data_IF_122392890660
#
_entry.id   IF_122392890660
#
_cell.length_a   1.000
_cell.length_b   1.000
_cell.length_c   1.000
_cell.angle_alpha   90.00
_cell.angle_beta   90.00
_cell.angle_gamma   90.00
#
_symmetry.space_group_name_H-M   'P 1'
#
loop_
_entity.id
_entity.type
_entity.pdbx_description
1 polymer ?
#
# COMPACT_ATOMS: atom_id res chain seq x y z
N UNK A 1 17.18 11.50 -2.25
CA UNK A 1 16.05 10.26 -2.05
C UNK A 1 15.47 10.19 -3.65
N UNK A 2 16.25 9.05 -4.74
CA UNK A 2 15.93 8.92 -5.69
C UNK A 2 14.53 7.69 -5.47
N UNK A 3 13.52 8.35 -6.23
CA UNK A 3 12.29 7.03 -6.18
C UNK A 3 12.56 6.49 -7.68
N UNK A 4 11.82 5.69 -7.70
CA UNK A 4 11.63 4.55 -8.99
C UNK A 4 9.90 5.11 -9.13
N UNK A 5 9.07 4.74 -9.96
CA UNK A 5 8.14 4.20 -10.52
C UNK A 5 8.18 4.18 -12.08
N UNK A 6 6.61 3.42 -12.90
CA UNK A 6 6.93 3.33 -13.91
C UNK A 6 5.49 3.84 -14.35
N UNK A 7 5.30 4.70 -15.54
CA UNK A 7 4.54 5.38 -16.03
C UNK A 7 2.90 4.58 -16.70
N UNK A 8 3.92 2.94 -16.82
CA UNK A 8 3.17 2.17 -17.12
C UNK A 8 1.87 1.88 -15.92
N UNK A 9 2.08 2.47 -14.72
CA UNK A 9 1.22 1.53 -13.82
C UNK A 9 0.31 3.02 -13.50
N UNK A 10 0.93 4.05 -14.12
CA UNK A 10 0.37 5.36 -13.25
C UNK A 10 0.05 6.44 -14.24
N UNK A 11 -0.69 6.36 -14.81
CA UNK A 11 -0.99 7.52 -16.10
C UNK A 11 -1.01 9.10 -15.79
N UNK A 12 -1.22 9.41 -14.52
CA UNK A 12 -1.64 10.44 -14.34
C UNK A 12 -0.50 10.59 -12.97
N UNK A 13 -0.19 11.86 -12.33
CA UNK A 13 0.05 13.09 -11.14
C UNK A 13 -0.22 13.93 -11.12
N UNK A 14 -0.41 14.80 -10.19
CA UNK A 14 -0.91 16.23 -9.98
C UNK A 14 0.36 17.04 -10.25
N UNK A 15 0.14 18.16 -11.26
CA UNK A 15 1.09 18.99 -11.62
C UNK A 15 1.47 20.07 -10.82
N UNK A 16 2.54 20.11 -10.27
CA UNK A 16 2.92 21.26 -8.82
C UNK A 16 3.36 22.60 -9.71
N UNK A 17 4.14 22.39 -10.91
CA UNK A 17 4.83 23.69 -11.40
C UNK A 17 6.11 22.87 -12.11
N UNK A 18 6.93 24.03 -12.07
CA UNK A 18 7.92 23.53 -12.86
C UNK A 18 9.37 24.22 -11.79
N UNK A 19 10.25 23.58 -11.63
CA UNK A 19 11.50 23.88 -11.36
C UNK A 19 12.99 23.86 -12.26
N UNK A 20 14.26 24.36 -11.75
CA UNK A 20 15.61 24.34 -12.37
C UNK A 20 15.36 24.52 -13.93
N UNK A 21 14.70 25.83 -13.39
CA UNK A 21 14.39 27.12 -14.68
C UNK A 21 13.66 26.19 -15.90
N UNK A 22 12.71 25.56 -15.23
CA UNK A 22 11.49 24.61 -16.27
C UNK A 22 12.57 23.32 -16.80
N UNK A 23 13.26 22.47 -16.40
CA UNK A 23 13.78 21.75 -17.11
C UNK A 23 13.54 20.10 -16.01
N UNK A 24 12.78 20.66 -15.08
CA UNK A 24 12.24 19.69 -13.82
C UNK A 24 10.53 20.43 -13.66
N UNK A 25 9.83 18.87 -13.61
CA UNK A 25 8.02 18.91 -13.52
C UNK A 25 8.59 18.51 -12.29
N UNK A 26 7.39 19.21 -10.88
CA UNK A 26 6.98 18.99 -9.56
C UNK A 26 6.03 18.49 -9.89
N UNK A 27 5.77 17.43 -9.30
CA UNK A 27 4.53 16.51 -9.19
C UNK A 27 4.12 15.52 -7.71
N UNK A 28 2.57 15.61 -7.63
CA UNK A 28 2.32 14.53 -6.55
C UNK A 28 2.08 13.41 -6.81
N UNK A 29 2.62 12.43 -6.66
CA UNK A 29 2.20 10.87 -6.91
C UNK A 29 1.98 9.76 -5.93
N UNK A 30 1.11 9.32 -5.39
CA UNK A 30 1.16 8.18 -4.11
C UNK A 30 1.45 8.67 -3.07
N UNK A 31 1.50 9.64 -2.33
CA UNK A 31 1.94 10.15 -1.25
C UNK A 31 3.28 10.84 -1.08
N UNK A 32 3.95 11.21 -2.53
CA UNK A 32 5.11 11.66 -2.55
C UNK A 32 5.36 12.76 -3.58
N UNK A 33 6.08 13.52 -3.10
CA UNK A 33 6.17 15.00 -4.49
C UNK A 33 7.74 15.16 -4.66
N UNK A 34 7.69 14.46 -6.35
CA UNK A 34 8.57 14.15 -6.75
C UNK A 34 8.95 15.83 -7.81
N UNK A 35 10.20 15.00 -8.48
CA UNK A 35 10.92 15.59 -9.72
C UNK A 35 10.63 15.06 -10.36
N UNK A 36 10.72 15.08 -11.95
CA UNK A 36 10.89 14.58 -13.05
C UNK A 36 11.36 15.26 -14.11
N UNK A 37 12.42 14.79 -15.25
CA UNK A 37 12.32 15.85 -16.46
C UNK A 37 11.39 15.88 -17.08
N UNK A 38 11.38 17.17 -17.80
CA UNK A 38 10.40 18.09 -18.14
C UNK A 38 9.93 17.18 -19.55
N UNK A 39 10.93 16.56 -19.92
CA UNK A 39 10.92 16.45 -21.92
C UNK A 39 10.29 14.63 -21.53
N UNK A 40 10.13 14.17 -20.30
CA UNK A 40 9.96 12.41 -19.79
C UNK A 40 8.31 13.21 -19.80
N UNK A 41 7.39 14.12 -19.46
CA UNK A 41 5.85 13.99 -19.23
C UNK A 41 5.80 14.42 -20.06
N UNK A 42 4.17 14.85 -20.64
CA UNK A 42 3.32 15.63 -20.68
C UNK A 42 2.60 16.62 -20.02
N UNK A 43 2.69 17.75 -19.66
CA UNK A 43 1.51 19.00 -18.86
C UNK A 43 0.10 18.66 -19.66
N UNK A 44 -1.12 18.00 -19.27
CA UNK A 44 -1.93 18.57 -19.95
C UNK A 44 -2.80 19.31 -19.04
N UNK A 45 -4.18 20.07 -19.75
CA UNK A 45 -5.22 20.73 -18.94
C UNK A 45 -6.16 19.79 -18.25
N UNK A 46 -6.50 19.40 -17.03
CA UNK A 46 -7.82 18.39 -16.69
C UNK A 46 -9.03 18.69 -17.27
N UNK A 47 -9.17 20.29 -17.90
CA UNK A 47 -10.66 20.67 -17.92
C UNK A 47 -10.80 20.78 -18.93
N UNK A 48 -9.39 20.41 -20.24
CA UNK A 48 -9.66 19.88 -21.55
C UNK A 48 -10.22 18.41 -21.78
N UNK A 49 -11.80 18.64 -21.95
CA UNK A 49 -12.21 17.06 -21.94
C UNK A 49 -11.90 16.36 -23.77
N UNK A 50 -11.31 16.95 -24.41
CA UNK A 50 -11.26 16.71 -25.67
C UNK A 50 -9.82 15.55 -25.44
N UNK A 51 -8.90 16.44 -24.22
CA UNK A 51 -7.63 15.70 -24.42
C UNK A 51 -7.55 14.72 -23.35
N UNK A 52 -8.34 15.34 -21.69
CA UNK A 52 -8.45 14.68 -20.50
C UNK A 52 -9.44 13.74 -20.71
N UNK A 53 -9.56 12.97 -20.64
CA UNK A 53 -10.82 11.37 -20.52
C UNK A 53 -11.35 10.92 -19.05
N UNK A 54 -10.55 11.30 -18.59
CA UNK A 54 -10.33 10.16 -17.19
C UNK A 54 -8.95 10.83 -16.14
N UNK A 55 -9.40 11.18 -15.32
CA UNK A 55 -8.25 11.14 -14.46
C UNK A 55 -8.50 9.66 -12.63
N UNK A 56 -7.41 9.87 -12.22
CA UNK A 56 -7.73 8.78 -10.93
C UNK A 56 -8.82 9.47 -9.84
N UNK A 57 -9.53 8.73 -9.08
CA UNK A 57 -10.69 8.75 -8.77
C UNK A 57 -11.18 8.04 -7.53
N UNK A 58 -11.49 8.83 -6.13
CA UNK A 58 -11.75 7.57 -5.25
C UNK A 58 -13.40 8.07 -5.29
N UNK A 59 -14.31 6.84 -4.92
CA UNK A 59 -15.90 6.72 -4.78
C UNK A 59 -16.15 6.09 -3.76
N UNK A 60 -17.12 6.45 -2.90
CA UNK A 60 -18.23 5.40 -1.72
C UNK A 60 -19.21 4.52 -2.59
N UNK A 61 -19.27 3.47 -2.90
CA UNK A 61 -20.37 2.88 -3.36
C UNK A 61 -20.55 1.06 -2.42
N UNK A 62 -21.90 1.33 -2.09
CA UNK A 62 -22.25 0.12 -0.93
C UNK A 62 -21.44 0.39 -0.05
N UNK A 63 -21.26 1.25 0.71
CA UNK A 63 -20.91 1.17 2.31
C UNK A 63 -18.98 1.10 2.15
N UNK A 64 -18.41 0.51 0.78
CA UNK A 64 -16.88 0.70 0.86
C UNK A 64 -16.52 1.97 0.06
N UNK A 65 -14.91 2.01 0.23
CA UNK A 65 -14.30 3.06 -0.55
C UNK A 65 -13.64 2.50 -1.93
N UNK A 66 -13.75 2.93 -2.64
CA UNK A 66 -13.06 2.47 -4.48
C UNK A 66 -12.04 3.51 -4.96
N UNK A 67 -10.93 3.30 -5.14
CA UNK A 67 -9.83 3.65 -5.70
C UNK A 67 -10.36 2.93 -7.34
N UNK A 68 -10.53 3.79 -8.47
CA UNK A 68 -10.61 4.15 -9.95
C UNK A 68 -9.68 4.77 -10.46
N UNK A 69 -8.37 3.71 -11.37
CA UNK A 69 -7.42 4.17 -11.54
C UNK A 69 -7.12 3.67 -13.47
N UNK A 70 -7.01 4.56 -13.73
CA UNK A 70 -6.38 4.98 -15.32
C UNK A 70 -5.52 4.77 -15.63
N UNK A 71 -4.35 3.85 -16.79
CA UNK A 71 -3.72 4.09 -17.68
C UNK A 71 -3.20 4.64 -18.58
N UNK A 72 -4.28 5.14 -19.23
CA UNK A 72 -4.08 6.27 -20.07
C UNK A 72 -5.84 7.34 -19.85
N UNK A 73 -5.16 8.19 -19.53
CA UNK A 73 -6.16 9.72 -19.10
C UNK A 73 -6.69 10.12 -20.71
N UNK A 74 -6.00 9.65 -22.00
CA UNK A 74 -6.91 10.32 -23.20
C UNK A 74 -7.59 9.39 -23.65
N UNK A 75 -8.72 8.05 -22.34
CA UNK A 75 -9.67 7.27 -22.66
C UNK A 75 -10.62 7.38 -21.64
N UNK A 76 -12.07 7.38 -22.08
CA UNK A 76 -12.88 7.63 -21.10
C UNK A 76 -12.86 5.96 -19.99
N UNK A 77 -12.16 5.47 -19.78
CA UNK A 77 -12.24 3.99 -19.31
C UNK A 77 -11.13 3.74 -17.75
N UNK A 78 -11.20 3.36 -17.06
CA UNK A 78 -10.47 2.72 -15.98
C UNK A 78 -10.21 1.59 -15.80
N UNK A 79 -8.67 1.20 -15.93
CA UNK A 79 -8.33 -0.20 -15.99
C UNK A 79 -8.31 -0.92 -14.40
N UNK A 80 -8.08 -0.39 -13.42
CA UNK A 80 -8.48 -1.26 -12.14
C UNK A 80 -9.12 -0.40 -11.59
N UNK A 81 -9.95 -0.65 -10.26
CA UNK A 81 -10.36 -0.48 -9.39
C UNK A 81 -9.97 -1.18 -8.03
N UNK A 82 -9.32 -0.84 -7.20
CA UNK A 82 -9.02 -1.15 -5.59
C UNK A 82 -10.48 -0.61 -5.02
N UNK A 83 -10.40 -1.75 -4.06
CA UNK A 83 -10.92 -1.29 -2.52
C UNK A 83 -10.39 -0.93 -1.93
N UNK A 84 -10.22 0.35 -0.99
CA UNK A 84 -8.96 0.82 0.04
C UNK A 84 -9.85 0.90 1.26
N UNK A 85 -11.28 0.24 1.27
CA UNK A 85 -11.60 0.63 3.03
C UNK A 85 -13.02 1.09 3.06
N UNK A 86 -13.55 1.04 4.11
CA UNK A 86 -15.15 1.27 4.37
C UNK A 86 -15.11 3.01 4.31
N UNK A 87 -16.22 3.22 3.84
CA UNK A 87 -16.47 4.36 3.99
C UNK A 87 -16.84 5.22 5.24
N UNK A 88 -15.81 6.57 4.78
CA UNK A 88 -16.15 7.27 6.20
C UNK A 88 -17.27 8.18 6.23
N UNK A 89 -17.26 8.91 7.31
CA UNK A 89 -18.78 9.74 7.83
C UNK A 89 -18.97 11.09 7.40
N UNK A 90 -17.80 11.36 6.87
CA UNK A 90 -17.33 12.55 6.16
C UNK A 90 -17.51 12.67 4.62
N UNK A 91 -17.44 11.15 4.24
CA UNK A 91 -18.06 10.94 2.64
C UNK A 91 -19.22 10.77 2.27
N UNK A 92 -19.37 11.23 1.13
CA UNK A 92 -21.24 10.43 0.66
C UNK A 92 -21.29 9.39 -0.50
N UNK A 93 -21.92 8.64 -0.45
CA UNK A 93 -22.48 7.74 -1.32
C UNK A 93 -22.64 8.46 -2.95
N UNK A 94 -22.08 7.33 -3.39
CA UNK A 94 -22.05 7.78 -5.22
C UNK A 94 -21.14 9.22 -5.29
N UNK A 95 -20.52 9.72 -4.66
CA UNK A 95 -19.81 10.69 -4.87
C UNK A 95 -18.41 10.60 -5.12
N UNK A 96 -17.95 11.58 -6.44
CA UNK A 96 -16.30 11.58 -6.63
C UNK A 96 -15.51 11.99 -5.60
N UNK A 97 -14.40 12.07 -5.28
CA UNK A 97 -13.16 12.78 -4.57
C UNK A 97 -12.14 11.99 -5.04
N UNK A 98 -11.47 13.44 -5.63
CA UNK A 98 -9.91 13.62 -5.48
C UNK A 98 -8.72 13.27 -4.81
N UNK A 99 -7.83 12.78 -4.92
CA UNK A 99 -6.92 12.44 -4.21
C UNK A 99 -5.56 11.68 -4.61
N UNK A 100 -4.27 12.50 -4.83
CA UNK A 100 -2.89 11.64 -5.28
C UNK A 100 -1.84 11.26 -4.20
N UNK A 101 -2.46 11.51 -2.65
CA UNK A 101 -1.67 10.64 -1.44
C UNK A 101 -2.60 10.06 -0.69
N UNK A 102 -3.68 9.64 -0.94
CA UNK A 102 -4.81 8.58 -0.27
C UNK A 102 -5.44 9.44 0.64
N UNK A 103 -4.96 10.21 1.43
CA UNK A 103 -5.18 10.36 2.83
C UNK A 103 -5.93 11.75 2.77
N UNK A 104 -6.15 12.57 1.75
CA UNK A 104 -7.25 13.53 2.18
C UNK A 104 -7.94 13.64 0.56
N UNK A 105 -9.11 13.96 0.73
CA UNK A 105 -9.73 13.75 -0.08
C UNK A 105 -10.70 15.04 -0.68
N UNK A 106 -10.76 15.24 -1.75
CA UNK A 106 -11.46 16.98 -2.35
C UNK A 106 -12.57 16.65 -3.19
N UNK A 107 -13.77 16.99 -2.88
CA UNK A 107 -14.59 17.38 -3.92
C UNK A 107 -15.04 18.00 -5.36
N UNK A 108 -13.39 18.69 -5.98
CA UNK A 108 -13.19 18.94 -7.22
C UNK A 108 -11.57 18.90 -7.28
N UNK A 109 -11.29 18.43 -8.63
CA UNK A 109 -9.28 18.16 -8.71
C UNK A 109 -9.34 20.08 -8.05
N UNK A 110 -9.56 21.15 -8.74
CA UNK A 110 -8.71 22.17 -8.46
C UNK A 110 -8.38 22.60 -7.15
N UNK A 111 -9.31 21.87 -6.13
CA UNK A 111 -8.98 22.21 -4.71
C UNK A 111 -8.12 21.38 -4.25
N UNK A 112 -7.72 20.32 -5.02
CA UNK A 112 -6.96 19.26 -4.94
C UNK A 112 -5.55 19.69 -4.90
N UNK A 113 -4.92 20.44 -6.41
CA UNK A 113 -3.91 20.89 -7.19
C UNK A 113 -3.80 22.51 -6.09
N UNK A 114 -4.70 23.29 -5.71
CA UNK A 114 -4.18 24.20 -5.07
C UNK A 114 -3.75 24.09 -3.70
N UNK A 115 -4.00 23.14 -3.02
CA UNK A 115 -3.61 22.58 -1.53
C UNK A 115 -2.10 21.87 -1.52
N UNK A 116 -1.91 21.39 -2.55
CA UNK A 116 -0.82 20.20 -3.12
C UNK A 116 0.19 21.70 -3.39
N UNK A 117 -0.60 22.50 -4.21
CA UNK A 117 1.18 23.59 -4.36
C UNK A 117 1.21 24.52 -3.21
N UNK A 118 0.21 25.18 -2.61
CA UNK A 118 0.21 25.21 -1.05
C UNK A 118 0.39 24.81 -0.27
N UNK A 119 0.95 23.70 -0.20
CA UNK A 119 1.94 22.48 0.57
C UNK A 119 0.67 22.74 2.14
N UNK A 120 -0.62 22.78 1.89
CA UNK A 120 -1.53 22.88 2.40
C UNK A 120 -2.83 21.26 2.03
N UNK A 121 -3.97 21.22 3.06
CA UNK A 121 -4.56 20.37 3.29
C UNK A 121 -5.97 21.08 3.10
N UNK A 122 -6.17 22.22 3.74
CA UNK A 122 -7.46 22.86 4.27
C UNK A 122 -8.70 23.18 3.78
N UNK A 123 -8.55 23.04 2.16
CA UNK A 123 -9.85 22.66 1.12
C UNK A 123 -10.22 20.92 1.41
N UNK A 124 -9.74 20.27 1.49
CA UNK A 124 -10.01 18.81 1.29
C UNK A 124 -10.94 18.45 3.03
N UNK A 125 -12.19 17.33 2.62
CA UNK A 125 -13.22 17.21 2.95
C UNK A 125 -13.03 16.49 4.93
N UNK A 126 -11.79 16.26 4.74
CA UNK A 126 -10.93 15.52 5.89
C UNK A 126 -10.35 16.58 6.38
N UNK A 127 -10.02 17.68 6.35
CA UNK A 127 -8.97 18.26 6.93
C UNK A 127 -7.72 18.34 8.50
N UNK A 128 -8.96 17.61 9.32
CA UNK A 128 -8.27 17.29 10.70
C UNK A 128 -8.56 15.86 10.82
N UNK A 129 -9.06 15.08 9.92
CA UNK A 129 -8.89 13.50 9.66
C UNK A 129 -8.32 13.21 8.50
N UNK A 130 -6.79 13.21 8.66
CA UNK A 130 -6.37 12.09 7.13
C UNK A 130 -6.99 10.52 7.54
N UNK A 131 -7.48 9.85 6.28
CA UNK A 131 -7.61 8.93 6.02
C UNK A 131 -6.28 7.98 6.03
N UNK A 132 -6.39 6.67 5.97
CA UNK A 132 -5.94 5.83 5.81
C UNK A 132 -6.07 4.25 5.68
N UNK A 133 -5.55 3.69 4.69
CA UNK A 133 -6.56 2.35 4.48
C UNK A 133 -5.50 1.59 5.26
N UNK A 134 -6.26 0.79 6.07
CA UNK A 134 -5.77 0.21 7.27
C UNK A 134 -5.06 -1.16 6.94
N UNK A 135 -5.27 -1.96 5.96
CA UNK A 135 -4.54 -3.25 5.44
C UNK A 135 -3.43 -2.40 4.61
N UNK A 136 -2.99 -1.84 3.96
CA UNK A 136 -1.72 -0.95 3.92
C UNK A 136 -1.40 -0.24 4.87
N UNK A 137 -1.61 -0.02 5.87
CA UNK A 137 -0.56 0.59 6.81
C UNK A 137 -0.62 -0.53 7.88
N UNK A 138 -1.44 -1.81 8.39
CA UNK A 138 -1.18 -2.03 9.17
C UNK A 138 0.10 -2.85 9.40
N UNK A 139 1.12 -3.09 10.46
CA UNK A 139 2.23 -3.36 10.66
C UNK A 139 2.20 -4.90 9.99
N UNK A 140 3.50 -5.07 9.09
CA UNK A 140 3.65 -6.35 8.78
C UNK A 140 3.73 -7.66 9.68
N UNK A 141 4.13 -7.32 10.68
CA UNK A 141 4.11 -8.03 12.03
C UNK A 141 2.72 -8.49 12.64
N UNK A 142 1.81 -7.82 12.37
CA UNK A 142 0.34 -8.32 12.77
C UNK A 142 0.44 -10.02 12.03
N UNK A 143 -1.07 -10.48 13.75
CA UNK A 143 -1.35 -11.47 13.38
C UNK A 143 -2.68 -12.04 12.67
N UNK A 144 -2.89 -12.58 11.72
CA UNK A 144 -3.78 -12.50 11.08
C UNK A 144 -5.09 -13.56 12.51
N UNK A 145 -6.79 -13.71 12.37
CA UNK A 145 -7.56 -14.07 12.61
C UNK A 145 -7.98 -14.99 11.88
N UNK A 146 -7.66 -14.73 10.97
CA UNK A 146 -7.94 -16.22 9.29
C UNK A 146 -7.50 -17.07 9.47
N UNK A 147 -8.07 -18.77 9.21
CA UNK A 147 -7.77 -19.72 8.84
C UNK A 147 -7.17 -20.16 7.87
N UNK A 148 -6.25 -21.43 7.79
CA UNK A 148 -5.86 -22.01 6.66
C UNK A 148 -7.36 -21.86 5.62
N UNK A 149 -8.62 -22.39 6.06
CA UNK A 149 -9.45 -23.03 5.13
C UNK A 149 -10.17 -21.55 5.12
N UNK A 150 -10.40 -20.64 5.08
CA UNK A 150 -10.65 -18.91 5.16
C UNK A 150 -9.61 -18.17 3.91
N UNK A 151 -8.35 -18.82 3.70
CA UNK A 151 -7.64 -18.06 2.56
C UNK A 151 -7.95 -19.38 1.54
N UNK A 152 -8.07 -20.90 1.90
CA UNK A 152 -7.98 -21.56 0.74
C UNK A 152 -9.95 -21.33 0.02
N UNK A 153 -10.71 -21.29 1.14
CA UNK A 153 -12.25 -21.05 0.49
C UNK A 153 -12.54 -20.27 -0.52
N UNK A 154 -11.53 -18.85 0.18
CA UNK A 154 -11.42 -17.53 -1.06
C UNK A 154 -10.44 -17.75 -2.37
N UNK A 155 -9.44 -18.26 -2.20
CA UNK A 155 -8.98 -18.74 -3.54
C UNK A 155 -10.08 -19.60 -4.59
N UNK A 156 -10.54 -20.35 -4.05
CA UNK A 156 -11.42 -21.16 -4.34
C UNK A 156 -12.76 -20.82 -5.10
N UNK A 157 -13.23 -19.89 -4.03
CA UNK A 157 -14.54 -19.20 -4.42
C UNK A 157 -14.15 -18.39 -5.66
N UNK A 158 -12.90 -17.64 -5.46
CA UNK A 158 -12.76 -16.09 -6.76
C UNK A 158 -12.02 -17.05 -7.87
N UNK A 159 -11.74 -18.21 -8.07
CA UNK A 159 -11.12 -19.21 -9.41
C UNK A 159 -12.08 -19.64 -9.75
N UNK A 160 -12.98 -20.67 -9.10
CA UNK A 160 -14.17 -21.25 -9.24
C UNK A 160 -15.63 -20.87 -10.28
N UNK A 161 -15.91 -19.65 -9.24
CA UNK A 161 -16.87 -19.24 -9.05
C UNK A 161 -16.85 -17.88 -10.24
N UNK A 162 -15.87 -16.98 -10.63
CA UNK A 162 -15.64 -16.18 -11.25
C UNK A 162 -14.68 -16.32 -12.71
N UNK A 163 -14.03 -17.45 -12.77
CA UNK A 163 -13.34 -17.51 -13.86
C UNK A 163 -13.51 -18.80 -13.98
N UNK A 164 -13.53 -20.09 -13.75
CA UNK A 164 -14.35 -21.27 -13.93
C UNK A 164 -12.62 -21.91 -14.26
N UNK A 165 -11.53 -21.23 -13.56
CA UNK A 165 -10.27 -21.70 -13.50
C UNK A 165 -9.79 -23.03 -12.34
N UNK A 166 -9.23 -24.01 -13.03
CA UNK A 166 -8.83 -25.43 -11.95
C UNK A 166 -7.12 -25.22 -11.93
N UNK A 167 -6.32 -24.22 -12.81
CA UNK A 167 -4.95 -24.30 -13.01
C UNK A 167 -4.51 -23.21 -11.92
N UNK A 168 -3.97 -23.29 -11.13
CA UNK A 168 -3.05 -22.03 -10.15
C UNK A 168 -2.29 -22.94 -8.66
N UNK A 169 -1.32 -22.03 -8.68
CA UNK A 169 -0.58 -23.23 -7.64
C UNK A 169 -0.73 -22.10 -6.28
N UNK A 170 -2.31 -21.42 -5.90
CA UNK A 170 -2.77 -21.48 -4.52
C UNK A 170 -3.76 -21.93 -3.79
N UNK A 171 -4.13 -23.28 -4.91
CA UNK A 171 -4.71 -24.15 -4.15
C UNK A 171 -4.09 -25.18 -2.44
N UNK A 172 -4.79 -24.84 -1.57
CA UNK A 172 -4.55 -26.06 -0.55
C UNK A 172 -3.27 -24.77 0.16
N UNK A 173 -2.85 -23.91 -0.32
CA UNK A 173 -0.99 -23.03 0.47
C UNK A 173 -1.70 -22.10 1.56
N UNK A 174 -3.25 -21.92 1.68
CA UNK A 174 -3.64 -21.37 3.52
C UNK A 174 -2.84 -22.01 4.56
N UNK A 175 -2.27 -23.08 4.60
CA UNK A 175 -1.92 -23.59 5.59
C UNK A 175 -0.23 -23.30 5.87
N UNK A 176 0.47 -22.89 4.72
CA UNK A 176 1.83 -22.50 4.74
C UNK A 176 2.07 -20.93 4.96
N UNK A 177 0.79 -20.15 4.80
CA UNK A 177 1.09 -18.62 5.08
C UNK A 177 0.56 -18.54 6.93
N UNK A 178 0.02 -19.51 7.25
CA UNK A 178 -0.47 -19.40 8.82
C UNK A 178 0.82 -20.17 9.97
N UNK A 179 1.19 -21.35 8.72
CA UNK A 179 2.35 -21.79 9.65
C UNK A 179 3.82 -20.27 9.42
N UNK A 180 3.91 -19.69 8.55
CA UNK A 180 5.35 -19.21 8.58
C UNK A 180 5.22 -17.63 9.14
N UNK A 181 3.50 -17.60 9.48
CA UNK A 181 2.95 -16.01 10.01
C UNK A 181 3.97 -16.96 11.67
N UNK A 182 3.38 -17.99 11.91
CA UNK A 182 3.39 -18.52 13.53
C UNK A 182 5.45 -18.82 13.57
N UNK A 183 5.93 -18.75 12.94
CA UNK A 183 7.16 -19.21 12.80
C UNK A 183 8.19 -17.76 12.42
N UNK A 184 7.59 -17.26 11.44
CA UNK A 184 8.82 -16.04 11.28
C UNK A 184 7.84 -14.63 11.82
N UNK A 185 6.72 -14.35 12.37
CA UNK A 185 6.02 -13.06 12.61
C UNK A 185 5.92 -12.67 11.38
N UNK A 186 5.60 -13.02 9.83
CA UNK A 186 4.64 -12.34 8.99
C UNK A 186 3.44 -12.28 9.22
N UNK A 187 2.88 -11.28 8.76
CA UNK A 187 1.69 -11.17 8.78
C UNK A 187 1.01 -11.95 7.70
N UNK A 188 0.31 -13.07 7.96
CA UNK A 188 -0.21 -14.19 6.94
C UNK A 188 -1.35 -13.22 5.89
N UNK A 189 -2.30 -12.64 6.12
CA UNK A 189 -3.19 -12.25 5.39
C UNK A 189 -2.34 -11.18 4.09
N UNK A 190 -1.53 -10.60 4.62
CA UNK A 190 -0.26 -9.56 3.67
C UNK A 190 0.26 -10.36 2.63
N UNK A 191 1.16 -10.91 3.61
CA UNK A 191 1.70 -12.42 2.40
C UNK A 191 0.65 -12.91 1.40
N UNK A 192 -0.22 -13.27 2.05
CA UNK A 192 -1.20 -13.29 0.81
C UNK A 192 -1.83 -12.97 -0.16
N UNK A 193 -2.05 -11.24 0.61
CA UNK A 193 -2.43 -10.30 -0.56
C UNK A 193 -1.75 -10.20 -1.82
N UNK A 194 -0.16 -10.19 -1.46
CA UNK A 194 1.12 -9.85 -2.31
C UNK A 194 0.75 -11.36 -3.32
N UNK A 195 0.77 -12.46 -2.81
CA UNK A 195 1.22 -13.79 -3.52
C UNK A 195 -0.41 -13.23 -4.84
N UNK A 196 -1.43 -12.94 -4.40
CA UNK A 196 -2.47 -12.89 -4.68
C UNK A 196 -2.47 -11.83 -6.39
N UNK A 197 -1.91 -10.70 -5.70
CA UNK A 197 -1.85 -9.64 -6.40
C UNK A 197 -0.29 -9.88 -7.41
N UNK A 198 0.39 -10.44 -6.99
CA UNK A 198 1.78 -10.69 -7.68
C UNK A 198 1.90 -11.90 -8.68
N UNK A 199 0.76 -12.90 -8.42
CA UNK A 199 0.58 -14.33 -9.04
C UNK A 199 -1.00 -14.42 -10.04
N UNK A 200 -1.88 -13.48 -9.91
CA UNK A 200 -3.13 -13.43 -10.40
C UNK A 200 -3.69 -14.77 -9.53
N UNK A 201 -4.00 -15.03 -8.61
CA UNK A 201 -4.22 -16.36 -7.54
C UNK A 201 -3.15 -17.13 -8.21
N UNK A 202 -1.86 -17.14 -8.06
CA UNK A 202 -1.62 -18.34 -8.76
C UNK A 202 -1.47 -19.12 -10.21
N UNK A 203 -2.02 -18.03 -10.99
CA UNK A 203 -2.37 -18.64 -12.27
C UNK A 203 -1.21 -18.07 -13.33
N UNK A 204 -0.44 -16.73 -13.04
CA UNK A 204 0.36 -16.68 -13.77
C UNK A 204 1.39 -17.03 -14.34
N UNK A 205 2.04 -17.25 -15.94
CA UNK A 205 2.64 -17.85 -16.21
C UNK A 205 4.05 -18.33 -15.19
N UNK A 206 4.67 -17.27 -14.26
CA UNK A 206 5.31 -17.52 -13.74
C UNK A 206 5.34 -18.19 -12.99
N UNK A 207 3.94 -17.91 -12.00
CA UNK A 207 3.68 -19.02 -10.83
C UNK A 207 3.57 -20.49 -11.55
N UNK A 208 3.11 -20.21 -12.52
CA UNK A 208 2.92 -22.19 -12.85
C UNK A 208 4.41 -22.93 -13.39
N UNK A 209 4.95 -22.23 -14.23
CA UNK A 209 6.13 -22.45 -15.02
C UNK A 209 7.28 -22.61 -13.57
N UNK A 210 7.53 -21.26 -12.39
CA UNK A 210 8.45 -21.15 -11.98
C UNK A 210 8.02 -21.45 -10.19
N UNK A 211 6.73 -21.95 -10.28
CA UNK A 211 5.92 -21.89 -8.59
C UNK A 211 6.72 -20.36 -7.99
N UNK A 212 6.63 -19.92 -8.61
CA UNK A 212 7.10 -18.17 -7.73
C UNK A 212 5.73 -17.46 -7.55
N UNK A 213 4.77 -17.54 -6.59
CA UNK A 213 3.84 -16.54 -6.23
C UNK A 213 3.91 -15.21 -5.96
N UNK A 214 5.07 -14.50 -5.71
CA UNK A 214 5.48 -13.23 -5.65
C UNK A 214 6.36 -12.44 -6.83
N UNK A 215 6.75 -13.19 -7.73
CA UNK A 215 7.29 -12.07 -8.48
C UNK A 215 8.89 -12.19 -8.46
N UNK A 216 9.49 -13.15 -7.18
CA UNK A 216 10.81 -12.43 -7.30
C UNK A 216 12.06 -12.69 -7.99
N UNK A 217 12.62 -11.66 -8.10
CA UNK A 217 13.89 -11.50 -8.87
C UNK A 217 13.06 -11.58 -10.38
N UNK A 218 11.69 -11.19 -10.76
CA UNK A 218 11.17 -10.68 -12.00
C UNK A 218 11.42 -9.13 -12.21
N UNK A 219 12.26 -8.86 -13.48
CA UNK A 219 12.43 -7.26 -13.76
C UNK A 219 11.43 -7.10 -14.99
N UNK A 220 10.78 -6.31 -15.05
CA UNK A 220 10.34 -5.36 -16.54
C UNK A 220 10.69 -5.45 -17.37
N UNK A 221 12.53 -5.36 -17.38
CA UNK A 221 13.27 -5.65 -18.61
C UNK A 221 13.38 -7.49 -19.36
N UNK A 222 13.11 -8.20 -18.83
CA UNK A 222 13.10 -9.42 -18.34
C UNK A 222 12.55 -10.92 -17.28
N UNK A 223 11.22 -10.86 -17.27
CA UNK A 223 10.69 -11.67 -16.77
C UNK A 223 11.03 -13.22 -16.44
N UNK A 224 12.08 -13.57 -17.11
CA UNK A 224 12.96 -15.00 -17.25
C UNK A 224 13.91 -14.77 -16.31
N UNK A 225 14.29 -13.66 -15.56
CA UNK A 225 15.35 -13.48 -14.69
C UNK A 225 14.23 -14.04 -13.12
N UNK A 226 13.02 -14.06 -12.92
CA UNK A 226 12.44 -14.36 -12.41
C UNK A 226 13.00 -15.31 -11.38
N UNK A 227 13.08 -15.83 -10.13
CA UNK A 227 13.52 -17.44 -9.18
C UNK A 227 12.45 -18.14 -9.88
N UNK A 228 12.81 -19.47 -9.39
CA UNK A 228 12.33 -20.74 -9.89
C UNK A 228 12.32 -21.31 -8.05
N UNK A 229 11.05 -22.14 -7.64
CA UNK A 229 11.14 -22.75 -6.65
C UNK A 229 11.00 -24.43 -7.02
N UNK A 230 11.10 -25.36 -6.14
CA UNK A 230 10.95 -26.30 -6.17
C UNK A 230 9.27 -26.66 -5.83
N UNK A 231 8.96 -26.03 -5.04
CA UNK A 231 7.25 -25.79 -4.99
C UNK A 231 6.70 -24.88 -4.55
N UNK A 232 5.26 -24.44 -4.83
CA UNK A 232 4.81 -22.96 -4.01
C UNK A 232 5.14 -22.25 -2.66
N UNK A 233 5.11 -24.01 -2.20
CA UNK A 233 5.32 -23.65 -0.60
C UNK A 233 6.90 -22.62 -0.21
N UNK A 234 7.66 -23.15 -0.99
CA UNK A 234 9.45 -22.50 -0.82
C UNK A 234 8.91 -21.59 -1.81
N UNK A 235 8.44 -21.10 -2.29
CA UNK A 235 8.30 -19.32 -2.90
C UNK A 235 7.53 -18.49 -1.10
N UNK A 236 6.29 -19.11 -0.58
CA UNK A 236 5.69 -18.39 0.36
C UNK A 236 6.83 -18.64 1.28
N UNK A 237 7.52 -19.69 2.12
CA UNK A 237 8.60 -19.76 2.78
C UNK A 237 9.50 -18.39 2.62
N UNK A 238 10.24 -18.18 1.65
CA UNK A 238 10.93 -17.35 1.13
C UNK A 238 10.82 -16.17 1.27
N UNK A 239 9.18 -15.87 0.94
CA UNK A 239 9.14 -14.62 0.98
C UNK A 239 8.58 -13.98 2.38
N UNK A 240 8.38 -14.89 2.93
CA UNK A 240 7.91 -14.91 5.01
C UNK A 240 9.06 -14.35 5.67
N UNK A 241 10.29 -15.33 5.39
CA UNK A 241 11.46 -15.58 5.78
C UNK A 241 12.15 -14.14 5.87
N UNK A 242 12.44 -14.23 4.42
CA UNK A 242 13.52 -13.31 3.77
C UNK A 242 13.26 -11.90 3.61
N UNK A 243 11.72 -11.84 2.60
CA UNK A 243 11.46 -10.40 2.16
C UNK A 243 10.88 -9.96 3.53
N UNK A 244 9.61 -10.54 3.88
CA UNK A 244 8.72 -9.72 4.69
C UNK A 244 9.78 -9.55 6.15
N UNK A 245 9.96 -11.26 6.65
CA UNK A 245 10.60 -10.75 8.15
C UNK A 245 12.33 -10.41 8.38
N UNK A 246 12.89 -10.15 7.37
CA UNK A 246 14.14 -9.52 7.55
C UNK A 246 14.33 -8.16 6.50
N UNK A 247 13.96 -8.47 5.43
CA UNK A 247 14.95 -7.18 4.37
C UNK A 247 13.93 -6.18 4.32
N UNK A 248 12.53 -5.87 4.57
CA UNK A 248 11.49 -5.03 4.41
C UNK A 248 11.01 -4.57 6.02
N UNK A 249 10.86 -5.35 7.04
CA UNK A 249 10.49 -5.28 8.14
C UNK A 249 11.45 -5.22 9.47
N UNK A 250 12.88 -4.63 8.87
CA UNK A 250 14.06 -4.70 10.19
C UNK A 250 15.19 -3.60 9.55
N UNK A 251 14.95 -2.65 10.40
CA UNK A 251 15.73 -0.78 9.97
C UNK A 251 17.01 -1.26 9.25
N UNK A 252 17.86 -2.72 9.75
CA UNK A 252 19.07 -2.40 9.24
C UNK A 252 19.31 -2.85 7.66
N UNK A 253 18.29 -2.84 7.09
CA UNK A 253 18.47 -3.38 5.46
C UNK A 253 18.15 -2.06 4.68
N UNK A 254 18.71 -1.77 3.95
CA UNK A 254 18.43 -0.38 2.70
C UNK A 254 16.76 -0.40 2.07
N UNK A 255 16.16 -1.74 2.04
CA UNK A 255 14.79 -1.98 1.39
C UNK A 255 13.79 -1.71 2.65
N UNK A 256 14.30 -1.48 3.42
CA UNK A 256 13.28 -1.04 4.96
C UNK A 256 12.97 0.46 4.90
N UNK A 257 11.72 0.53 4.53
CA UNK A 257 11.12 2.31 4.86
C UNK A 257 9.66 2.45 5.65
N UNK A 258 10.05 1.02 6.24
CA UNK A 258 8.57 0.85 7.23
C UNK A 258 7.47 -0.63 6.95
N UNK A 259 7.45 -1.21 8.18
CA UNK A 259 6.79 -2.71 8.15
C UNK A 259 5.51 -2.76 7.83
N UNK A 260 5.06 -2.38 6.90
CA UNK A 260 4.12 -2.28 6.17
C UNK A 260 3.92 -1.84 4.80
N UNK A 261 2.32 -2.31 3.99
CA UNK A 261 2.29 -2.21 2.71
C UNK A 261 3.19 -1.15 2.18
N UNK A 262 2.25 0.14 2.31
CA UNK A 262 2.49 1.28 2.27
C UNK A 262 2.40 1.90 0.79
N UNK A 263 2.86 3.16 0.53
CA UNK A 263 2.68 4.18 -0.87
C UNK A 263 4.39 4.48 -1.17
N UNK A 264 4.68 5.13 -2.12
CA UNK A 264 6.08 5.05 -2.71
C UNK A 264 6.52 6.74 -1.54
N UNK A 265 5.80 6.99 -0.64
CA UNK A 265 6.48 7.83 0.90
C UNK A 265 6.99 7.15 1.90
N UNK A 266 6.58 5.68 1.81
CA UNK A 266 6.80 4.73 3.16
C UNK A 266 6.10 3.46 2.76
N UNK A 267 6.54 2.64 3.13
CA UNK A 267 6.11 0.86 3.63
C UNK A 267 7.53 0.04 2.54
N UNK A 268 6.44 -1.17 2.07
CA UNK A 268 7.33 -2.08 1.26
C UNK A 268 7.40 -1.45 -0.03
N UNK A 269 6.52 -0.34 -0.86
CA UNK A 269 5.83 -0.26 -1.86
C UNK A 269 7.60 0.77 -2.38
N UNK A 270 8.29 1.51 -1.49
CA UNK A 270 8.72 2.29 -1.84
C UNK A 270 10.36 1.02 -2.54
N UNK A 271 10.35 0.00 -2.31
CA UNK A 271 11.86 -0.69 -3.18
C UNK A 271 10.95 -2.35 -3.43
N UNK A 272 9.30 -2.02 -3.20
CA UNK A 272 9.12 -3.52 -3.59
C UNK A 272 8.49 -3.62 -5.62
N UNK A 273 7.99 -2.43 -5.65
CA UNK A 273 7.52 -2.55 -7.32
C UNK A 273 7.63 -0.98 -7.76
N UNK A 274 7.43 -0.95 -8.89
CA UNK A 274 7.52 0.26 -9.72
C UNK A 274 6.24 0.46 -9.57
N UNK A 275 5.11 -0.27 -9.45
CA UNK A 275 3.56 0.48 -9.63
C UNK A 275 3.72 1.40 -8.42
N UNK A 276 2.93 2.26 -8.69
CA UNK A 276 2.95 3.46 -6.88
C UNK A 276 1.82 3.07 -6.55
N UNK A 277 0.48 2.58 -6.87
CA UNK A 277 -0.45 1.51 -5.86
C UNK A 277 -0.35 0.08 -5.23
N UNK A 278 0.68 -0.39 -5.71
CA UNK A 278 1.17 -1.54 -5.22
C UNK A 278 1.13 -1.79 -4.18
N UNK A 279 0.73 -1.48 -3.19
CA UNK A 279 0.51 -1.34 -1.65
C UNK A 279 -0.63 -1.62 -1.99
N UNK A 280 -1.75 -0.31 -2.33
CA UNK A 280 -3.44 -0.57 -2.25
C UNK A 280 -3.34 -1.73 -2.91
N UNK A 281 -2.88 -1.84 -4.01
CA UNK A 281 -3.51 -3.21 -4.77
C UNK A 281 -3.81 -4.56 -3.66
N UNK A 282 -2.43 -4.75 -3.33
CA UNK A 282 -2.35 -5.81 -2.20
C UNK A 282 -3.42 -6.20 -1.30
N UNK A 283 -3.64 -4.85 -0.30
CA UNK A 283 -4.81 -4.36 0.63
C UNK A 283 -6.03 -4.57 0.03
N UNK A 284 -5.98 -4.18 -1.12
CA UNK A 284 -7.30 -4.62 -1.95
C UNK A 284 -7.46 -6.27 -2.02
N UNK A 285 -6.29 -6.74 -2.11
CA UNK A 285 -6.79 -8.23 -1.97
C UNK A 285 -7.21 -8.71 -0.44
N UNK A 286 -6.54 -8.04 0.82
CA UNK A 286 -6.87 -8.15 1.91
C UNK A 286 -8.05 -8.00 2.28
N UNK A 287 -9.06 -6.41 1.56
CA UNK A 287 -10.08 -5.97 1.82
C UNK A 287 -11.22 -6.98 1.32
N UNK A 288 -10.72 -7.77 0.26
CA UNK A 288 -11.29 -8.63 -0.54
C UNK A 288 -11.70 -10.25 0.54
N UNK A 289 -10.98 -10.88 0.87
CA UNK A 289 -10.49 -12.22 1.67
C UNK A 289 -11.79 -11.65 2.97
N UNK A 290 -11.44 -10.26 3.70
CA UNK A 290 -12.05 -10.17 4.91
C UNK A 290 -13.82 -9.84 5.04
N UNK A 291 -13.95 -9.16 3.44
CA UNK A 291 -15.41 -9.75 3.32
C UNK A 291 -15.88 -10.67 2.85
N UNK A 292 -15.02 -11.70 1.82
CA UNK A 292 -15.60 -12.70 1.86
C UNK A 292 -15.99 -13.85 3.21
N UNK A 293 -14.87 -13.72 4.37
CA UNK A 293 -15.26 -13.91 5.89
C UNK A 293 -16.44 -13.67 6.41
N UNK A 294 -17.18 -14.46 6.66
CA UNK A 294 -18.54 -13.54 7.67
C UNK A 294 -17.96 -13.63 9.02
N UNK A 295 -18.39 -13.19 9.99
CA UNK A 295 -18.35 -13.48 11.34
C UNK A 295 -17.30 -13.14 12.34
N UNK A 296 -16.08 -12.85 11.35
CA UNK A 296 -14.92 -12.13 11.58
C UNK A 296 -14.06 -11.55 10.61
N UNK A 297 -13.47 -10.19 11.35
CA UNK A 297 -12.76 -9.13 10.74
C UNK A 297 -10.97 -9.10 10.95
N UNK A 298 -10.08 -8.83 10.59
CA UNK A 298 -9.02 -8.34 11.37
C UNK A 298 -8.99 -6.90 10.85
N UNK A 299 -9.97 -6.20 10.31
CA UNK A 299 -10.12 -4.83 9.81
C UNK A 299 -10.27 -3.97 11.05
N UNK A 300 -9.39 -3.04 11.68
CA UNK A 300 -9.61 -2.42 12.81
C UNK A 300 -9.02 -3.14 14.05
N UNK A 301 -8.66 -4.46 13.97
CA UNK A 301 -7.99 -5.54 15.38
C UNK A 301 -6.87 -5.05 16.22
N UNK A 302 -6.16 -3.71 15.63
CA UNK A 302 -4.69 -3.16 15.97
C UNK A 302 -5.20 -1.28 15.62
N UNK A 303 -4.82 -0.81 16.56
CA UNK A 303 -4.89 0.70 16.50
C UNK A 303 -3.39 0.91 16.31
N UNK A 304 -3.47 1.83 15.29
CA UNK A 304 -2.69 2.67 14.28
C UNK A 304 -2.07 4.02 14.85
N UNK A 305 -1.04 4.39 14.76
CA UNK A 305 -0.22 5.36 15.10
C UNK A 305 0.29 6.06 13.75
N UNK A 306 0.32 7.01 13.24
CA UNK A 306 1.01 7.77 12.05
C UNK A 306 2.04 8.69 12.59
N UNK A 307 3.23 8.70 12.20
CA UNK A 307 4.20 9.59 12.31
C UNK A 307 3.98 10.65 10.93
N UNK A 308 3.73 11.48 10.39
CA UNK A 308 3.70 12.39 9.28
C UNK A 308 4.93 12.98 9.24
N UNK A 309 5.73 14.54 10.15
CA UNK A 309 6.71 14.62 10.09
C UNK A 309 7.42 15.05 11.48
N UNK A 310 8.56 14.91 10.85
CA UNK A 310 10.05 15.11 12.06
C UNK A 310 10.50 14.20 12.26
N UNK A 311 11.27 13.54 12.23
CA UNK A 311 12.27 12.18 13.05
C UNK A 311 12.00 11.99 14.91
N UNK A 312 11.51 10.82 14.61
CA UNK A 312 11.40 10.46 15.73
C UNK A 312 12.15 8.97 16.34
N UNK A 313 12.66 8.83 17.42
CA UNK A 313 13.48 7.66 17.91
C UNK A 313 12.43 6.87 18.79
N UNK A 314 12.44 5.68 18.04
CA UNK A 314 12.32 4.38 18.53
C UNK A 314 13.08 4.09 19.67
N UNK A 315 12.73 4.07 20.88
CA UNK A 315 13.35 3.77 22.21
C UNK A 315 13.19 2.37 22.82
N UNK A 316 13.91 1.41 23.57
CA UNK A 316 13.91 0.38 24.14
C UNK A 316 13.01 0.39 25.50
N UNK A 317 13.47 1.41 25.97
CA UNK A 317 12.83 1.90 27.26
C UNK A 317 12.04 3.07 27.42
N UNK A 318 10.69 3.49 28.08
CA UNK A 318 9.89 4.68 27.94
C UNK A 318 10.92 5.90 28.49
N UNK A 319 12.11 5.96 28.40
CA UNK A 319 13.02 7.21 28.50
C UNK A 319 14.05 7.42 27.58
N UNK A 320 14.10 9.10 27.02
CA UNK A 320 14.54 9.58 26.54
C UNK A 320 16.46 9.10 26.88
N UNK A 321 16.80 8.96 27.69
CA UNK A 321 18.17 8.32 28.42
C UNK A 321 18.23 6.56 27.48
N UNK A 322 17.29 5.71 26.93
CA UNK A 322 17.29 4.73 26.89
C UNK A 322 17.92 4.84 25.14
N UNK A 323 18.54 3.50 24.93
CA UNK A 323 19.07 3.65 23.42
C UNK A 323 17.78 3.45 22.74
N UNK A 324 18.47 4.16 21.57
CA UNK A 324 17.18 4.32 20.10
C UNK A 324 17.57 3.20 19.14
N UNK A 325 16.43 2.30 19.27
CA UNK A 325 16.50 1.12 18.16
C UNK A 325 16.45 2.05 16.94
N UNK A 326 15.74 2.81 16.65
CA UNK A 326 15.81 3.51 15.22
C UNK A 326 15.16 4.31 15.35
N UNK A 327 15.91 5.26 14.26
CA UNK A 327 15.11 7.17 14.27
C UNK A 327 14.10 6.64 12.97
N UNK A 328 13.28 7.35 12.79
CA UNK A 328 12.73 7.40 11.91
C UNK A 328 12.82 8.77 10.53
N UNK A 329 12.56 8.43 9.38
CA UNK A 329 13.01 9.65 8.34
C UNK A 329 12.34 10.91 8.77
N UNK A 330 12.88 12.10 8.08
CA UNK A 330 12.44 12.98 8.96
C UNK A 330 11.35 13.31 7.84
N UNK A 331 11.01 13.18 6.81
CA UNK A 331 10.11 13.34 5.85
C UNK A 331 9.12 11.91 5.67
N UNK A 332 8.06 11.63 5.43
CA UNK A 332 6.96 10.13 5.15
C UNK A 332 6.28 10.23 5.96
N UNK A 333 5.47 9.48 5.70
CA UNK A 333 4.30 8.76 6.73
C UNK A 333 5.19 7.75 7.42
N UNK A 334 4.97 7.24 8.55
CA UNK A 334 5.28 5.92 9.00
C UNK A 334 4.30 5.34 9.82
N UNK A 335 3.78 4.54 9.81
CA UNK A 335 2.55 3.45 10.21
C UNK A 335 3.40 2.34 11.35
N UNK A 336 3.37 2.32 12.34
CA UNK A 336 3.37 1.62 13.51
C UNK A 336 1.99 0.78 14.20
N UNK A 337 1.79 -0.33 14.91
CA UNK A 337 1.14 -0.96 15.23
C UNK A 337 0.90 -0.28 17.06
N UNK A 338 -0.17 -0.50 17.27
CA UNK A 338 0.06 0.25 18.94
C UNK A 338 -0.41 -0.94 20.01
N UNK A 339 0.69 -1.63 20.74
CA UNK A 339 0.28 -3.02 21.55
C UNK A 339 0.02 -2.09 22.58
N UNK A 340 0.32 -0.77 23.36
CA UNK A 340 -0.52 -0.26 24.98
C UNK A 340 0.26 1.41 24.80
N UNK A 341 0.16 1.47 26.09
CA UNK A 341 0.24 2.73 26.52
C UNK A 341 1.24 2.22 28.06
N UNK A 342 2.53 3.02 28.15
CA UNK A 342 2.78 2.89 29.42
C UNK A 342 3.50 4.40 29.79
N UNK A 343 3.70 4.46 30.88
CA UNK A 343 4.20 5.70 32.04
C UNK A 343 5.63 5.60 32.06
N UNK A 344 6.61 6.87 31.39
CA UNK A 344 7.64 7.08 31.83
C UNK A 344 8.04 8.18 31.83
N UNK A 345 9.17 8.89 31.35
CA UNK A 345 10.01 10.31 30.92
C UNK A 345 8.97 11.39 30.81
N UNK A 346 9.04 12.00 31.53
CA UNK A 346 8.16 13.45 30.91
C UNK A 346 8.89 13.84 29.78
N UNK A 347 8.29 13.88 28.70
CA UNK A 347 8.73 14.85 27.40
C UNK A 347 7.72 15.61 27.47
N UNK A 348 7.97 17.02 27.07
CA UNK A 348 7.29 17.88 26.66
C UNK A 348 5.52 17.91 27.71
N UNK A 349 5.53 18.04 28.82
CA UNK A 349 4.60 17.90 29.77
C UNK A 349 3.59 16.57 29.54
N UNK A 350 3.85 15.43 28.84
CA UNK A 350 3.76 14.50 28.96
C UNK A 350 4.56 13.16 29.33
N UNK A 351 4.21 12.43 30.25
CA UNK A 351 4.36 11.04 30.50
C UNK A 351 3.73 9.80 29.68
N UNK A 352 2.67 10.23 28.57
CA UNK A 352 2.41 8.92 27.94
C UNK A 352 3.50 8.75 27.31
N UNK A 353 3.88 7.19 26.92
CA UNK A 353 4.42 6.52 26.22
C UNK A 353 3.71 5.87 25.24
N UNK A 354 4.09 5.34 23.75
CA UNK A 354 3.60 4.00 23.27
C UNK A 354 4.32 2.78 23.21
N UNK A 355 4.12 1.90 23.60
CA UNK A 355 4.51 0.79 22.91
C UNK A 355 4.07 0.82 21.74
N UNK A 356 5.01 -0.10 20.60
CA UNK A 356 4.49 0.14 19.84
C UNK A 356 5.08 -1.00 18.96
N UNK A 357 4.73 -1.75 17.51
CA UNK A 357 5.16 -2.87 16.69
C UNK A 357 5.30 -2.21 15.25
#
# INVERSE_FOLDING_TARGET
YSGYTNGYYAADGAFLGYENNGTKVKFMLAGVVGLVDADEVEILNYEDEDTVQSVNYYICKNGNIYHSITLNIRQPYYTSTAMVGKQQSYMKSNTVYYSYDGHYFYTTYQKMIDDYKANTRKNSINASKPYYNYYQYVSSRTKTSFTASDLNGYVKSYLDDLYNSKDTKMYNMGKYFIDYQNTYGAYALASFGVAVNESAFGTSSIALSKNNLFGHNAVDSDPGLANGYSSPQNSILDHDKYYVNLWYSTPKYSTYHGAFLGDKASGMNVSYASDPYWGESAAHWMWQLDEYVSGKSDAGSKKLVFKDQGAINIRKEATTSSASLYTTPKNGNMSFNILGKVKGESVSGSTDWYKIQ
#
